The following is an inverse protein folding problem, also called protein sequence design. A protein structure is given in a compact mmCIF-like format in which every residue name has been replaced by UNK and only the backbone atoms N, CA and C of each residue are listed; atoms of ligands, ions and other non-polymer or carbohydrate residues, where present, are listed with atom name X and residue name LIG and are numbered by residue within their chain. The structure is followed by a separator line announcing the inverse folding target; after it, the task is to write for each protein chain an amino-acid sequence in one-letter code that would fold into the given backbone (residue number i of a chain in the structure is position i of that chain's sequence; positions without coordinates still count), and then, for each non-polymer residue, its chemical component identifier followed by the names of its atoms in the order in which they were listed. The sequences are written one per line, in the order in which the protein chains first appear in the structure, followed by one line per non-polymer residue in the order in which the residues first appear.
data_IF_010049924269
#
_entry.id   IF_010049924269
#
_cell.length_a   1.000
_cell.length_b   1.000
_cell.length_c   1.000
_cell.angle_alpha   90.00
_cell.angle_beta   90.00
_cell.angle_gamma   90.00
#
_symmetry.space_group_name_H-M   'P 1'
#
loop_
_entity.id
_entity.type
_entity.pdbx_description
1 polymer ?
#
# COMPACT_ATOMS: atom_id res chain seq x y z
N UNK A 1 -21.60 -10.79 15.41
CA UNK A 1 -20.58 -12.44 15.36
C UNK A 1 -19.04 -12.00 15.37
N UNK A 2 -18.53 -13.35 16.32
CA UNK A 2 -17.21 -13.27 17.01
C UNK A 2 -16.40 -13.40 15.35
N UNK A 3 -16.20 -12.43 14.84
CA UNK A 3 -15.22 -12.30 14.04
C UNK A 3 -13.60 -12.86 14.69
N UNK A 4 -13.16 -14.25 13.64
CA UNK A 4 -12.37 -14.99 14.14
C UNK A 4 -10.75 -14.65 13.46
N UNK A 5 -9.75 -15.36 13.23
CA UNK A 5 -8.59 -15.22 12.50
C UNK A 5 -8.91 -15.41 11.09
N UNK A 6 -8.36 -14.68 10.06
CA UNK A 6 -8.76 -15.64 8.41
C UNK A 6 -8.17 -16.51 8.55
N UNK A 7 -8.74 -17.69 7.96
CA UNK A 7 -8.46 -18.76 7.15
C UNK A 7 -7.14 -18.91 6.16
N UNK A 8 -6.40 -20.02 7.11
CA UNK A 8 -4.99 -20.26 5.58
C UNK A 8 -5.07 -21.48 4.82
N UNK A 9 -4.73 -21.29 3.87
CA UNK A 9 -4.65 -22.69 2.83
C UNK A 9 -5.81 -22.87 2.11
N UNK A 10 -6.62 -21.77 1.78
CA UNK A 10 -7.59 -22.41 0.98
C UNK A 10 -7.61 -22.36 -0.28
N UNK A 11 -8.36 -23.00 -0.74
CA UNK A 11 -8.98 -23.59 -2.41
C UNK A 11 -10.18 -22.44 -3.25
N UNK A 12 -9.35 -20.74 -3.63
CA UNK A 12 -9.77 -19.94 -3.90
C UNK A 12 -10.90 -19.87 -4.96
N UNK A 13 -10.70 -21.22 -6.09
CA UNK A 13 -11.86 -21.89 -6.98
C UNK A 13 -12.96 -22.42 -6.30
N UNK A 14 -12.87 -23.23 -5.37
CA UNK A 14 -13.61 -23.86 -4.66
C UNK A 14 -14.11 -22.83 -3.81
N UNK A 15 -14.24 -22.08 -3.22
CA UNK A 15 -14.81 -20.69 -2.77
C UNK A 15 -15.66 -19.91 -3.64
N UNK A 16 -14.97 -19.53 -4.72
CA UNK A 16 -15.72 -18.61 -6.04
C UNK A 16 -17.29 -20.15 -6.47
N UNK A 17 -16.33 -20.97 -6.21
CA UNK A 17 -17.48 -21.97 -7.26
C UNK A 17 -18.90 -21.76 -6.24
N UNK A 18 -18.60 -21.69 -5.31
CA UNK A 18 -19.94 -21.75 -4.00
C UNK A 18 -20.39 -20.75 -3.58
N UNK A 19 -19.74 -19.58 -4.23
CA UNK A 19 -20.11 -18.08 -3.41
C UNK A 19 -19.94 -17.99 -2.12
N UNK A 20 -18.73 -17.88 -1.48
CA UNK A 20 -18.41 -18.16 -0.18
C UNK A 20 -18.56 -16.62 0.35
N UNK A 21 -18.93 -16.17 1.35
CA UNK A 21 -18.16 -14.83 2.36
C UNK A 21 -17.23 -15.44 3.46
N UNK A 22 -16.55 -14.75 3.70
CA UNK A 22 -15.31 -14.34 4.90
C UNK A 22 -14.91 -13.59 5.42
N UNK A 23 -15.35 -13.12 6.72
CA UNK A 23 -14.60 -12.17 7.32
C UNK A 23 -14.28 -12.37 8.48
N UNK A 24 -12.92 -11.91 9.01
CA UNK A 24 -12.17 -12.16 9.79
C UNK A 24 -11.23 -10.91 9.71
N UNK A 25 -10.80 -10.59 11.29
CA UNK A 25 -9.68 -10.57 11.81
C UNK A 25 -8.02 -10.61 11.15
N UNK A 26 -7.35 -9.19 11.09
CA UNK A 26 -5.69 -9.54 10.55
C UNK A 26 -5.37 -8.92 11.72
N UNK A 27 -4.54 -9.61 12.32
CA UNK A 27 -3.88 -9.31 13.71
C UNK A 27 -2.19 -9.06 12.99
N UNK A 28 -0.87 -8.01 13.72
CA UNK A 28 0.02 -7.85 13.58
C UNK A 28 0.77 -9.03 13.11
N UNK A 29 0.80 -10.42 14.21
CA UNK A 29 1.58 -11.48 13.65
C UNK A 29 0.95 -12.16 11.98
N UNK A 30 -0.13 -11.90 12.31
CA UNK A 30 -0.48 -12.31 10.32
C UNK A 30 -0.26 -11.28 9.51
N UNK A 31 1.03 -10.16 9.23
CA UNK A 31 1.24 -9.14 8.42
C UNK A 31 2.90 -8.70 8.86
N UNK A 32 3.59 -10.19 8.10
CA UNK A 32 5.20 -9.90 8.18
C UNK A 32 5.48 -8.94 7.54
N UNK A 33 5.51 -8.88 6.17
CA UNK A 33 5.93 -7.90 5.08
C UNK A 33 5.96 -6.34 5.84
N UNK A 34 4.30 -6.30 6.43
CA UNK A 34 4.06 -4.78 6.93
C UNK A 34 4.97 -4.28 7.87
N UNK A 35 5.41 -5.79 8.46
CA UNK A 35 6.68 -5.04 10.04
C UNK A 35 8.05 -5.19 9.35
N UNK A 36 8.60 -5.73 8.78
CA UNK A 36 9.39 -5.78 8.12
C UNK A 36 9.55 -4.38 6.96
N UNK A 37 8.76 -3.80 6.90
CA UNK A 37 8.58 -2.22 6.55
C UNK A 37 8.84 -1.24 7.73
N UNK A 38 8.95 -1.68 8.82
CA UNK A 38 8.77 -0.97 9.79
C UNK A 38 7.22 -0.01 10.20
N UNK A 39 6.30 -0.08 9.57
CA UNK A 39 5.18 0.07 9.58
C UNK A 39 4.50 -1.29 10.80
N UNK A 40 4.05 -0.23 12.04
CA UNK A 40 2.62 -1.29 12.68
C UNK A 40 1.78 -0.62 12.74
N UNK A 41 0.85 -1.85 12.49
CA UNK A 41 -0.35 -1.82 12.82
C UNK A 41 -0.83 -1.51 14.42
N UNK A 42 -1.84 -0.65 14.78
CA UNK A 42 -2.63 0.13 16.20
C UNK A 42 -3.32 -0.72 17.13
N UNK A 43 -4.10 -1.89 15.98
CA UNK A 43 -5.00 -2.89 16.91
C UNK A 43 -5.24 -3.57 15.46
N UNK A 44 -5.76 -4.80 15.67
CA UNK A 44 -6.21 -5.80 14.64
C UNK A 44 -7.11 -5.30 13.66
N UNK A 45 -6.69 -4.78 12.30
CA UNK A 45 -7.56 -4.56 11.47
C UNK A 45 -8.97 -5.62 10.97
N UNK A 46 -9.71 -5.42 9.85
CA UNK A 46 -10.82 -6.44 9.65
C UNK A 46 -10.51 -6.52 8.19
N UNK A 47 -11.22 -7.78 7.82
CA UNK A 47 -10.68 -8.19 6.17
C UNK A 47 -11.80 -8.55 6.54
N UNK A 48 -13.08 -8.77 4.54
CA UNK A 48 -14.05 -8.93 4.18
C UNK A 48 -13.49 -9.84 3.06
N UNK A 49 -13.83 -10.69 2.60
CA UNK A 49 -13.82 -11.76 0.81
C UNK A 49 -15.24 -11.95 0.81
N UNK A 50 -15.47 -11.91 -0.60
CA UNK A 50 -16.94 -12.56 -1.36
C UNK A 50 -16.27 -13.14 -2.42
N UNK A 51 -16.21 -13.84 -2.26
CA UNK A 51 -15.95 -15.26 -3.32
C UNK A 51 -17.11 -15.34 -4.36
N UNK A 52 -16.84 -15.54 -5.43
CA UNK A 52 -18.39 -15.73 -6.75
C UNK A 52 -17.72 -15.85 -8.04
N UNK A 53 -18.58 -16.44 -9.03
CA UNK A 53 -18.36 -16.37 -10.30
C UNK A 53 -18.71 -15.67 -11.01
N UNK A 54 -18.18 -14.63 -11.97
CA UNK A 54 -18.81 -13.45 -12.69
C UNK A 54 -19.52 -14.35 -13.71
N UNK A 55 -20.13 -13.07 -14.56
CA UNK A 55 -21.22 -13.49 -16.06
C UNK A 55 -20.34 -14.17 -17.26
N UNK A 56 -18.90 -14.60 -17.04
CA UNK A 56 -17.85 -15.09 -17.96
C UNK A 56 -17.55 -16.16 -17.41
N UNK A 57 -17.57 -16.79 -16.22
CA UNK A 57 -17.42 -17.74 -15.39
C UNK A 57 -16.14 -17.71 -14.83
N UNK A 58 -15.33 -16.75 -14.93
CA UNK A 58 -14.47 -16.11 -13.89
C UNK A 58 -14.63 -16.85 -12.16
N UNK A 59 -13.58 -16.95 -11.83
CA UNK A 59 -13.29 -17.00 -10.32
C UNK A 59 -12.76 -15.68 -10.20
N UNK A 60 -14.20 -14.71 -8.97
CA UNK A 60 -13.15 -13.12 -8.62
C UNK A 60 -13.53 -13.66 -6.98
N UNK A 61 -12.91 -12.55 -6.67
CA UNK A 61 -13.10 -11.91 -5.04
C UNK A 61 -13.37 -10.49 -5.09
N UNK A 62 -14.19 -9.89 -4.80
CA UNK A 62 -14.25 -8.95 -3.98
C UNK A 62 -13.32 -8.83 -2.26
N UNK A 63 -12.80 -8.14 -2.40
CA UNK A 63 -11.78 -7.51 -1.30
C UNK A 63 -11.89 -6.25 -0.64
N UNK A 64 -12.38 -6.34 0.72
CA UNK A 64 -12.23 -5.20 1.43
C UNK A 64 -11.57 -5.39 2.55
N UNK A 65 -10.34 -4.51 3.03
CA UNK A 65 -9.89 -4.51 4.24
C UNK A 65 -9.80 -2.96 4.83
N UNK A 66 -9.71 -2.85 6.34
CA UNK A 66 -9.64 -1.66 6.71
C UNK A 66 -8.47 -2.03 8.21
N UNK A 67 -7.39 -1.29 8.42
CA UNK A 67 -6.68 -0.91 9.51
C UNK A 67 -6.24 0.22 9.74
N UNK A 68 -6.01 0.62 11.09
CA UNK A 68 -4.87 1.47 11.26
C UNK A 68 -3.48 1.33 11.75
N UNK A 69 -2.89 2.00 11.20
CA UNK A 69 -1.14 2.25 10.88
C UNK A 69 -0.70 3.17 11.50
N UNK A 70 0.55 2.70 12.14
CA UNK A 70 1.47 3.96 12.57
C UNK A 70 2.48 4.33 11.32
N UNK A 71 2.80 5.52 11.28
CA UNK A 71 3.61 5.86 10.25
C UNK A 71 4.78 7.31 10.67
N UNK A 72 5.27 7.46 10.45
CA UNK A 72 6.57 8.90 10.36
C UNK A 72 5.82 9.55 9.69
N UNK A 73 4.90 10.98 9.97
CA UNK A 73 4.97 11.91 9.34
C UNK A 73 5.67 12.95 8.65
N UNK A 74 5.85 12.73 7.14
CA UNK A 74 6.88 13.39 6.76
C UNK A 74 7.21 14.77 6.37
N UNK A 75 6.55 15.48 7.32
CA UNK A 75 6.40 17.15 7.79
C UNK A 75 7.18 17.40 8.92
N UNK A 76 6.99 16.38 10.35
CA UNK A 76 7.21 17.15 11.01
C UNK A 76 8.12 16.02 11.55
N UNK A 77 7.91 14.76 10.88
CA UNK A 77 9.16 13.34 11.56
C UNK A 77 8.55 12.42 12.56
N UNK A 78 7.47 13.15 13.79
CA UNK A 78 6.76 12.31 14.58
C UNK A 78 5.91 11.28 14.21
N UNK A 79 5.69 10.44 15.09
CA UNK A 79 4.83 9.63 14.61
C UNK A 79 3.55 9.90 14.42
N UNK A 80 2.65 9.26 13.69
CA UNK A 80 0.77 9.33 13.71
C UNK A 80 0.18 7.99 13.10
N UNK A 81 -0.84 8.03 13.14
CA UNK A 81 -1.70 7.19 13.63
C UNK A 81 -2.26 7.43 11.45
N UNK A 82 -2.36 6.56 10.56
CA UNK A 82 -2.99 6.54 9.57
C UNK A 82 -4.15 5.35 9.32
N UNK A 83 -5.43 5.87 8.82
CA UNK A 83 -6.61 5.15 8.44
C UNK A 83 -5.98 4.49 7.54
N UNK A 84 -6.18 2.93 6.92
CA UNK A 84 -5.83 2.41 5.30
C UNK A 84 -7.05 1.76 5.33
N UNK A 85 -7.69 1.71 4.31
CA UNK A 85 -9.09 1.09 3.72
C UNK A 85 -8.21 1.21 2.08
N UNK A 86 -8.68 -0.12 1.99
CA UNK A 86 -8.45 -1.25 0.72
C UNK A 86 -9.84 -1.93 -0.01
N UNK A 87 -10.46 -1.13 -0.74
CA UNK A 87 -11.53 -2.26 -1.78
C UNK A 87 -11.62 -2.68 -2.91
N UNK A 88 -10.98 -3.38 -3.20
CA UNK A 88 -10.41 -3.88 -4.55
C UNK A 88 -11.53 -5.18 -5.38
N UNK A 89 -11.33 -5.42 -6.66
CA UNK A 89 -12.08 -6.64 -7.52
C UNK A 89 -10.82 -7.82 -8.22
N UNK A 90 -10.41 -8.52 -7.50
CA UNK A 90 -9.68 -9.64 -8.15
C UNK A 90 -10.23 -10.78 -9.17
N UNK A 91 -9.60 -11.26 -10.04
CA UNK A 91 -9.77 -12.54 -10.36
C UNK A 91 -8.38 -12.93 -10.19
N UNK A 92 -8.95 -14.55 -10.03
CA UNK A 92 -7.66 -15.72 -10.02
C UNK A 92 -7.53 -15.92 -11.43
N UNK A 93 -5.92 -15.78 -11.56
CA UNK A 93 -5.30 -16.06 -12.58
C UNK A 93 -4.78 -17.46 -12.03
N UNK A 94 -4.06 -18.13 -13.45
CA UNK A 94 -2.85 -19.17 -13.10
C UNK A 94 -1.72 -18.98 -13.87
N UNK A 95 -1.66 -17.96 -15.08
CA UNK A 95 -0.34 -17.72 -15.74
C UNK A 95 -0.64 -16.27 -15.97
N UNK A 96 0.87 -15.73 -16.30
CA UNK A 96 0.61 -14.20 -16.72
C UNK A 96 -0.33 -14.00 -18.39
N UNK A 97 -0.25 -15.01 -18.70
CA UNK A 97 -1.11 -14.96 -20.22
C UNK A 97 -3.00 -14.71 -19.53
N UNK A 98 -2.97 -15.45 -18.74
CA UNK A 98 -4.39 -15.12 -17.65
C UNK A 98 -4.36 -13.91 -17.77
N UNK A 99 -3.68 -13.36 -17.09
CA UNK A 99 -3.50 -12.55 -16.15
C UNK A 99 -3.63 -10.43 -17.30
N UNK A 100 -2.78 -10.60 -18.17
CA UNK A 100 -2.80 -10.35 -19.19
C UNK A 100 -3.91 -9.99 -20.31
N UNK A 101 -4.54 -10.74 -19.99
CA UNK A 101 -6.28 -10.92 -20.94
C UNK A 101 -7.36 -10.56 -20.08
N UNK A 102 -7.15 -10.09 -18.90
CA UNK A 102 -8.36 -10.01 -18.08
C UNK A 102 -8.37 -8.44 -18.39
N UNK A 103 -10.16 -8.16 -18.13
CA UNK A 103 -10.42 -7.09 -18.04
C UNK A 103 -10.12 -5.90 -17.45
N UNK A 104 -9.59 -4.49 -17.65
CA UNK A 104 -9.36 -3.33 -16.87
C UNK A 104 -10.04 -3.44 -14.98
N UNK A 105 -10.91 -3.55 -15.37
CA UNK A 105 -12.18 -3.90 -14.09
C UNK A 105 -11.58 -5.05 -12.90
N UNK A 106 -10.48 -5.78 -13.08
CA UNK A 106 -10.13 -6.77 -11.99
C UNK A 106 -8.78 -6.55 -12.02
N UNK A 107 -8.28 -6.88 -10.99
CA UNK A 107 -6.73 -7.31 -10.40
C UNK A 107 -6.70 -8.27 -10.60
N UNK A 108 -5.50 -8.95 -11.11
CA UNK A 108 -4.94 -10.19 -11.46
C UNK A 108 -4.69 -10.73 -10.19
N UNK A 109 -5.01 -11.97 -9.68
CA UNK A 109 -4.22 -12.50 -8.17
C UNK A 109 -4.40 -13.75 -8.58
N UNK A 110 -2.58 -13.81 -8.61
CA UNK A 110 -2.18 -15.53 -9.26
C UNK A 110 -2.28 -16.09 -8.06
N UNK A 111 -2.86 -17.27 -8.27
CA UNK A 111 -3.12 -18.41 -7.34
C UNK A 111 -2.48 -19.64 -8.10
N UNK A 112 -1.82 -20.15 -7.10
CA UNK A 112 -1.16 -21.31 -6.82
C UNK A 112 -2.32 -22.77 -6.30
N UNK A 113 -2.05 -23.67 -5.59
CA UNK A 113 -2.59 -25.28 -5.19
C UNK A 113 -3.62 -24.27 -4.15
N UNK A 114 -2.90 -23.11 -3.21
CA UNK A 114 -3.68 -22.84 -2.12
C UNK A 114 -3.13 -21.69 -1.96
N UNK A 115 -4.28 -20.54 -1.42
CA UNK A 115 -4.24 -18.99 -0.93
C UNK A 115 -4.28 -19.01 0.64
N UNK A 116 -3.43 -18.08 1.28
CA UNK A 116 -3.83 -17.10 2.71
C UNK A 116 -4.61 -15.91 2.56
N UNK A 117 -5.73 -15.99 2.99
CA UNK A 117 -6.25 -14.65 2.98
C UNK A 117 -5.60 -13.37 3.62
N UNK A 118 -4.82 -13.89 4.74
CA UNK A 118 -4.22 -12.73 5.33
C UNK A 118 -2.88 -12.16 4.34
N UNK A 119 -2.66 -13.32 3.65
CA UNK A 119 -1.20 -12.35 2.59
C UNK A 119 -1.58 -11.85 1.57
N UNK A 120 -3.28 -11.84 1.60
CA UNK A 120 -3.89 -11.27 0.57
C UNK A 120 -4.45 -9.23 1.16
N UNK A 121 -4.60 -10.05 2.45
CA UNK A 121 -5.05 -8.67 3.21
C UNK A 121 -3.73 -7.88 3.76
N UNK A 122 -2.67 -8.31 3.67
CA UNK A 122 -1.46 -7.52 3.67
C UNK A 122 -0.95 -6.44 2.43
N UNK A 123 -1.13 -7.47 1.51
CA UNK A 123 -0.84 -7.36 0.01
C UNK A 123 -1.92 -5.93 -0.38
N UNK A 124 -2.94 -5.73 0.60
CA UNK A 124 -3.88 -4.65 -0.09
C UNK A 124 -3.97 -3.12 1.23
N UNK A 125 -3.32 -3.79 2.29
CA UNK A 125 -2.58 -3.00 3.12
C UNK A 125 -1.65 -2.11 2.62
N UNK A 126 -0.88 -2.81 2.24
CA UNK A 126 0.80 -2.20 1.59
C UNK A 126 0.30 -1.25 0.50
N UNK A 127 -0.31 -1.86 -0.56
CA UNK A 127 -0.97 -0.98 -1.13
C UNK A 127 -1.56 0.42 -1.24
N UNK A 128 -2.52 0.45 -0.13
CA UNK A 128 -3.67 1.46 0.22
C UNK A 128 -2.98 2.67 1.26
N UNK A 129 -1.15 1.99 1.98
CA UNK A 129 -0.50 3.42 2.60
C UNK A 129 -0.36 4.33 1.72
N UNK A 130 -0.14 5.46 2.23
CA UNK A 130 0.21 6.13 1.54
C UNK A 130 1.67 6.74 1.27
N UNK A 131 2.41 6.95 0.34
CA UNK A 131 3.34 7.14 0.13
C UNK A 131 4.32 8.29 0.75
N UNK A 132 3.50 9.47 1.19
CA UNK A 132 3.85 10.60 1.98
C UNK A 132 3.06 10.98 3.18
N UNK A 133 2.87 10.44 4.43
CA UNK A 133 1.80 10.61 5.03
C UNK A 133 2.27 11.67 5.88
N UNK A 134 0.94 12.77 5.75
CA UNK A 134 0.88 14.02 6.69
C UNK A 134 0.44 13.84 7.96
N UNK A 135 0.73 14.80 8.78
CA UNK A 135 -0.69 15.54 9.82
C UNK A 135 -2.20 16.67 9.04
N UNK A 136 -2.88 16.12 9.02
CA UNK A 136 -3.80 17.25 7.95
C UNK A 136 -3.87 18.33 8.89
N UNK A 137 -3.63 18.65 10.56
CA UNK A 137 -3.13 19.84 11.09
C UNK A 137 -1.58 20.53 10.97
N UNK A 138 -2.07 21.43 10.78
CA UNK A 138 -0.11 22.37 11.47
C UNK A 138 0.91 21.64 12.04
N UNK A 139 1.99 20.82 11.98
CA UNK A 139 2.58 20.19 13.04
C UNK A 139 4.18 20.53 12.69
N UNK A 140 4.24 21.53 12.05
CA UNK A 140 6.17 21.92 12.04
C UNK A 140 6.01 23.11 13.28
N UNK A 141 6.81 23.01 14.29
CA UNK A 141 7.16 23.82 15.39
C UNK A 141 7.63 25.24 14.74
N UNK A 142 7.74 26.16 15.09
CA UNK A 142 7.89 27.93 14.88
C UNK A 142 9.44 27.87 14.22
N UNK A 143 10.20 27.26 15.43
CA UNK A 143 11.21 26.68 15.45
C UNK A 143 12.00 26.00 14.23
N UNK A 144 11.64 25.01 13.92
CA UNK A 144 11.60 24.08 12.42
C UNK A 144 10.86 24.75 11.49
N UNK A 145 9.80 25.74 11.78
CA UNK A 145 10.09 26.78 9.90
C UNK A 145 11.09 27.63 10.41
N UNK A 146 11.13 28.41 10.79
CA UNK A 146 12.24 29.37 11.34
C UNK A 146 13.99 28.88 10.70
N UNK A 147 13.88 27.50 11.18
CA UNK A 147 15.76 26.51 10.93
C UNK A 147 15.66 26.47 9.24
N UNK A 148 14.25 26.30 8.88
CA UNK A 148 13.95 26.06 7.04
C UNK A 148 14.29 27.23 6.31
N UNK A 149 13.60 28.40 6.78
CA UNK A 149 13.53 29.76 6.25
C UNK A 149 15.07 30.24 6.27
N UNK A 150 15.74 29.97 7.46
CA UNK A 150 16.94 30.66 7.46
C UNK A 150 17.76 29.76 6.40
N UNK A 151 17.64 28.23 6.26
CA UNK A 151 18.87 27.64 5.19
C UNK A 151 18.17 28.20 3.69
N UNK A 152 16.88 28.41 3.42
CA UNK A 152 16.64 28.65 2.02
C UNK A 152 17.04 30.23 1.98
N UNK A 153 17.81 30.83 2.84
CA UNK A 153 18.24 32.30 3.01
C UNK A 153 19.63 32.16 2.66
N UNK A 154 20.28 30.68 2.61
CA UNK A 154 21.33 30.31 2.12
C UNK A 154 22.24 31.91 1.38
N UNK A 155 23.84 32.06 1.77
CA UNK A 155 24.30 33.17 1.53
C UNK A 155 24.24 33.61 -0.22
N UNK A 156 23.50 34.56 -0.22
CA UNK A 156 23.30 35.28 -1.72
C UNK A 156 24.62 36.24 -2.01
N UNK A 157 25.66 35.72 -1.62
CA UNK A 157 27.25 35.98 -2.07
C UNK A 157 27.70 34.66 -1.86
N UNK A 158 27.75 34.37 -3.40
CA UNK A 158 28.69 33.68 -3.94
C UNK A 158 29.59 34.48 -4.90
N UNK A 159 30.62 34.86 -4.34
CA UNK A 159 31.59 35.14 -5.57
C UNK A 159 31.96 34.60 -6.23
N UNK A 160 31.61 34.56 -7.00
CA UNK A 160 31.84 33.76 -8.87
C UNK A 160 33.12 33.79 -9.13
N UNK A 161 34.27 32.81 -8.11
CA UNK A 161 35.63 32.55 -8.05
C UNK A 161 35.25 30.84 -8.47
N UNK A 162 35.88 30.87 -9.84
CA UNK A 162 36.01 30.11 -10.79
C UNK A 162 35.14 28.82 -11.42
N UNK A 163 34.94 28.73 -12.59
CA UNK A 163 34.56 27.26 -13.37
C UNK A 163 34.12 26.26 -12.36
N UNK A 164 33.31 26.57 -11.62
CA UNK A 164 32.70 24.90 -10.87
C UNK A 164 32.10 24.18 -12.47
N UNK A 165 32.57 22.99 -12.92
CA UNK A 165 32.12 22.31 -13.81
C UNK A 165 30.80 21.43 -13.40
N UNK A 166 29.94 21.93 -13.94
CA UNK A 166 28.48 22.00 -13.73
C UNK A 166 28.28 19.92 -14.09
N UNK A 167 28.31 19.37 -13.17
CA UNK A 167 28.03 17.87 -14.17
C UNK A 167 26.88 17.29 -14.98
N UNK A 168 25.82 18.52 -15.00
CA UNK A 168 24.76 18.65 -15.50
C UNK A 168 25.04 19.08 -16.78
N UNK A 169 25.70 19.66 -17.31
CA UNK A 169 26.13 20.42 -18.89
C UNK A 169 26.08 19.53 -19.64
N UNK A 170 26.25 18.19 -19.54
CA UNK A 170 26.56 16.82 -20.51
C UNK A 170 24.52 17.01 -20.96
N UNK A 171 24.04 17.42 -20.12
CA UNK A 171 22.61 17.55 -20.35
C UNK A 171 21.83 18.63 -21.59
N UNK A 172 22.78 19.61 -22.13
CA UNK A 172 22.50 20.57 -22.67
C UNK A 172 22.61 20.13 -24.60
N UNK A 173 23.13 19.03 -24.69
CA UNK A 173 23.38 18.25 -25.43
C UNK A 173 22.23 17.68 -26.25
N UNK A 174 21.34 17.41 -25.01
CA UNK A 174 20.15 16.51 -25.09
C UNK A 174 18.44 17.68 -25.91
N UNK A 175 18.99 19.17 -25.71
CA UNK A 175 18.06 19.77 -26.21
C UNK A 175 18.03 19.97 -27.67
N UNK A 176 18.60 19.42 -28.58
CA UNK A 176 18.21 19.44 -29.80
C UNK A 176 17.70 18.41 -30.74
#
# INVERSE_FOLDING_TARGET
MKTGALPKQLDLRGLAARGVHIEGTVSPEDLPRLADSGIAIVESGSAAFDFRRDEEARYVVAVSVEARVVMQCQRCLSDMEVPVKSDSLMACVWSDEEAAALPATYEPLMVDDAADLSDIAEEEILLAIPVSPIHETECKSVEQQAALEADAEGPTEVEDSGERDNPFAVLERLKS
#
